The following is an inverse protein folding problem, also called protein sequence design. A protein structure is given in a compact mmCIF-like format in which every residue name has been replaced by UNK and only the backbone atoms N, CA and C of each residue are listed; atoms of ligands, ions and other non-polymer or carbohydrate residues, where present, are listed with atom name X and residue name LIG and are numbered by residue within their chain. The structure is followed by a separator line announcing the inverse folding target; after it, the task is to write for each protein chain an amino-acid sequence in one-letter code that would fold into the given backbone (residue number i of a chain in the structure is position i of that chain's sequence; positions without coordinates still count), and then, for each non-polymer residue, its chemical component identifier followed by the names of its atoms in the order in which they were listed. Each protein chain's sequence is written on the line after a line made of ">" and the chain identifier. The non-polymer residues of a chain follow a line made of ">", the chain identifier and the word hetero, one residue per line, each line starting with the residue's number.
data_IF_678919297931
#
_entry.id   IF_678919297931
#
_cell.length_a   1.000
_cell.length_b   1.000
_cell.length_c   1.000
_cell.angle_alpha   90.00
_cell.angle_beta   90.00
_cell.angle_gamma   90.00
#
_symmetry.space_group_name_H-M   'P 1'
#
loop_
_entity.id
_entity.type
_entity.pdbx_description
1 polymer ?
#
# COMPACT_ATOMS: atom_id res chain seq x y z
N UNK A 1 -5.07 1.50 2.30
CA UNK A 1 -5.55 2.98 2.72
C UNK A 1 -6.41 4.04 1.71
N UNK A 2 -7.52 3.93 1.73
CA UNK A 2 -8.42 5.27 1.51
C UNK A 2 -9.06 6.40 2.21
N UNK A 3 -9.06 7.61 2.40
CA UNK A 3 -9.64 8.29 3.18
C UNK A 3 -11.32 8.74 2.76
N UNK A 4 -12.19 8.47 3.77
CA UNK A 4 -13.57 8.58 3.12
C UNK A 4 -14.16 9.86 4.39
N UNK A 5 -13.73 10.74 3.50
CA UNK A 5 -13.93 12.10 4.07
C UNK A 5 -15.51 12.08 4.62
N UNK A 6 -16.43 11.59 4.22
CA UNK A 6 -17.42 11.75 4.45
C UNK A 6 -17.56 10.85 6.04
N UNK A 7 -17.03 10.38 6.11
CA UNK A 7 -16.84 9.55 7.48
C UNK A 7 -16.26 10.06 8.61
N UNK A 8 -15.46 11.03 8.70
CA UNK A 8 -15.16 12.04 9.39
C UNK A 8 -15.98 12.97 10.18
N UNK A 9 -15.30 13.50 11.51
CA UNK A 9 -16.22 13.90 12.22
C UNK A 9 -16.31 15.60 11.56
N UNK A 10 -17.56 16.45 12.51
CA UNK A 10 -17.76 17.84 11.78
C UNK A 10 -16.59 18.74 11.81
N UNK A 11 -15.75 18.17 13.36
CA UNK A 11 -14.44 18.99 13.76
C UNK A 11 -13.42 19.09 12.63
N UNK A 12 -13.24 18.15 12.47
CA UNK A 12 -12.14 17.44 11.13
C UNK A 12 -12.52 17.80 9.61
N UNK A 13 -14.01 17.92 9.15
CA UNK A 13 -14.47 18.53 8.35
C UNK A 13 -14.19 20.14 8.23
N UNK A 14 -14.24 20.33 9.62
CA UNK A 14 -14.14 22.39 9.62
C UNK A 14 -12.55 22.77 9.33
N UNK A 15 -11.59 21.85 9.40
CA UNK A 15 -9.97 22.02 9.95
C UNK A 15 -9.73 21.39 8.41
N UNK A 16 -10.33 20.11 7.74
CA UNK A 16 -9.48 19.50 6.79
C UNK A 16 -10.98 19.18 5.21
N UNK A 17 -11.10 20.34 4.90
CA UNK A 17 -12.05 20.64 3.49
C UNK A 17 -12.19 19.71 2.66
N UNK A 18 -13.11 19.34 1.73
CA UNK A 18 -12.76 18.13 0.79
C UNK A 18 -12.11 18.59 -0.57
N UNK A 19 -12.00 20.10 -0.53
CA UNK A 19 -11.04 20.63 -1.89
C UNK A 19 -9.71 20.35 -1.81
N UNK A 20 -9.14 20.06 -0.14
CA UNK A 20 -7.79 19.76 0.19
C UNK A 20 -7.43 18.47 0.58
N UNK A 21 -8.59 17.57 0.33
CA UNK A 21 -8.18 16.00 0.63
C UNK A 21 -7.75 15.37 -0.62
N UNK A 22 -7.00 15.02 0.12
CA UNK A 22 -5.46 14.05 -0.55
C UNK A 22 -5.39 13.02 0.08
N UNK A 23 -5.97 12.17 -1.28
CA UNK A 23 -5.60 10.87 -0.94
C UNK A 23 -4.25 10.34 -0.97
N UNK A 24 -3.63 9.36 -0.19
CA UNK A 24 -2.10 8.64 0.14
C UNK A 24 -2.20 8.12 -1.06
N UNK A 25 -0.52 7.47 -1.67
CA UNK A 25 -0.42 7.12 -2.87
C UNK A 25 -0.47 5.79 -2.49
N UNK A 26 -1.38 4.22 -2.96
CA UNK A 26 -1.43 3.07 -2.56
C UNK A 26 -0.50 2.21 -3.19
N UNK A 27 0.36 1.82 -2.50
CA UNK A 27 1.12 1.12 -3.20
C UNK A 27 0.68 -0.77 -2.90
N UNK A 28 0.86 -1.81 -4.24
CA UNK A 28 0.55 -3.25 -4.15
C UNK A 28 1.73 -3.73 -4.66
N UNK A 29 2.11 -4.97 -3.07
CA UNK A 29 3.08 -5.72 -4.21
C UNK A 29 2.61 -6.94 -4.67
N UNK A 30 2.61 -6.97 -6.18
CA UNK A 30 2.11 -8.12 -7.31
C UNK A 30 2.70 -8.66 -7.82
N UNK A 31 3.86 -9.53 -7.19
CA UNK A 31 5.00 -10.22 -7.90
C UNK A 31 4.24 -11.40 -8.87
N UNK A 32 3.30 -11.84 -8.53
CA UNK A 32 2.23 -13.07 -9.49
C UNK A 32 1.08 -12.14 -10.59
N UNK A 33 0.99 -10.79 -10.89
CA UNK A 33 -0.02 -10.00 -11.45
C UNK A 33 -1.50 -10.70 -11.30
N UNK A 34 -1.74 -10.43 -9.83
CA UNK A 34 -2.99 -11.05 -9.53
C UNK A 34 -3.40 -9.88 -9.35
N UNK A 35 -4.04 -8.54 -9.44
CA UNK A 35 -4.60 -7.49 -9.33
C UNK A 35 -4.94 -7.13 -10.48
N UNK A 36 -6.15 -7.31 -10.61
CA UNK A 36 -7.02 -7.41 -11.84
C UNK A 36 -7.55 -5.52 -11.54
N UNK A 37 -8.23 -5.28 -13.10
CA UNK A 37 -9.54 -3.85 -13.13
C UNK A 37 -9.96 -4.09 -12.70
N UNK A 38 -10.93 -5.47 -12.28
CA UNK A 38 -12.40 -5.27 -11.27
C UNK A 38 -12.05 -5.06 -9.76
N UNK A 39 -10.72 -4.89 -9.40
CA UNK A 39 -10.95 -5.12 -7.88
C UNK A 39 -10.89 -3.14 -7.79
N UNK A 40 -11.47 -3.02 -6.47
CA UNK A 40 -11.93 -1.77 -5.92
C UNK A 40 -10.89 -0.78 -5.48
N UNK A 41 -9.83 -1.37 -5.13
CA UNK A 41 -8.27 -0.65 -4.97
C UNK A 41 -8.24 -0.13 -5.94
N UNK A 42 -8.33 -0.55 -7.38
CA UNK A 42 -7.76 -0.16 -8.60
C UNK A 42 -8.76 1.03 -9.02
N UNK A 43 -9.76 1.38 -8.88
CA UNK A 43 -10.70 2.40 -8.84
C UNK A 43 -11.01 3.23 -7.78
N UNK A 44 -10.49 3.36 -7.26
CA UNK A 44 -10.85 4.37 -5.84
C UNK A 44 -9.75 5.47 -6.45
N UNK A 45 -10.25 6.78 -6.37
CA UNK A 45 -9.71 7.77 -6.54
C UNK A 45 -8.00 8.13 -5.55
N UNK A 46 -7.12 8.86 -6.60
CA UNK A 46 -6.03 8.52 -5.90
C UNK A 46 -4.31 7.74 -6.67
N UNK A 47 -4.01 7.75 -6.79
CA UNK A 47 -2.39 6.64 -7.49
C UNK A 47 -2.44 5.70 -6.74
N UNK A 48 -2.33 4.75 -8.01
CA UNK A 48 -2.12 3.06 -7.27
C UNK A 48 -1.05 2.98 -8.20
N UNK A 49 0.11 2.18 -7.29
CA UNK A 49 1.46 2.26 -7.87
C UNK A 49 1.46 0.63 -7.47
N UNK A 50 1.80 -0.12 -8.23
CA UNK A 50 1.57 -1.95 -8.61
C UNK A 50 3.00 -1.98 -8.36
N UNK A 51 3.50 -2.65 -7.63
CA UNK A 51 4.72 -2.97 -7.66
C UNK A 51 5.24 -4.95 -8.00
N UNK A 52 5.33 -4.97 -9.24
CA UNK A 52 5.60 -6.08 -9.90
C UNK A 52 6.88 -6.50 -10.20
N UNK A 53 6.92 -7.73 -10.45
CA UNK A 53 8.15 -8.14 -11.08
C UNK A 53 8.07 -8.55 -12.71
N UNK A 54 7.06 -8.58 -13.68
CA UNK A 54 7.00 -8.62 -15.00
C UNK A 54 5.77 -7.88 -14.88
N UNK A 55 5.97 -7.21 -16.36
CA UNK A 55 5.17 -6.10 -16.96
C UNK A 55 3.97 -6.94 -17.25
N UNK A 56 2.51 -6.44 -17.17
CA UNK A 56 0.90 -6.62 -17.88
C UNK A 56 0.12 -5.92 -18.09
N UNK A 57 0.22 -5.87 -19.89
CA UNK A 57 -0.93 -4.57 -20.29
C UNK A 57 -2.13 -4.77 -19.89
N UNK A 58 -2.91 -4.41 -19.00
CA UNK A 58 -4.32 -4.36 -18.49
C UNK A 58 -4.78 -2.81 -18.58
N UNK A 59 -6.00 -3.10 -18.86
CA UNK A 59 -7.01 -1.87 -19.24
C UNK A 59 -7.45 -1.22 -17.44
N UNK A 60 -6.95 -0.70 -16.95
CA UNK A 60 -7.03 0.02 -15.90
C UNK A 60 -8.26 1.53 -15.93
N UNK A 61 -9.42 1.65 -15.06
CA UNK A 61 -9.99 2.75 -14.93
C UNK A 61 -9.56 3.79 -13.89
N UNK A 62 -9.02 3.23 -12.98
CA UNK A 62 -8.34 4.22 -12.16
C UNK A 62 -7.03 4.75 -12.44
N UNK A 63 -6.31 5.86 -11.48
CA UNK A 63 -5.00 5.76 -11.82
C UNK A 63 -3.82 4.62 -11.25
N UNK A 64 -3.76 4.21 -11.85
CA UNK A 64 -3.19 2.94 -12.14
C UNK A 64 -1.34 3.25 -12.72
N UNK A 65 -0.50 2.71 -11.83
CA UNK A 65 0.69 3.02 -12.59
C UNK A 65 1.47 1.48 -12.16
N UNK A 66 2.76 1.25 -12.58
CA UNK A 66 3.58 -0.15 -12.35
C UNK A 66 4.73 0.34 -12.07
N UNK A 67 5.40 -0.25 -11.24
CA UNK A 67 6.78 -0.26 -10.84
C UNK A 67 7.27 -1.65 -11.08
N UNK A 68 8.68 -2.12 -12.00
CA UNK A 68 9.31 -3.23 -12.18
C UNK A 68 10.43 -3.37 -11.36
N UNK A 69 10.21 -4.11 -10.63
CA UNK A 69 11.20 -4.78 -9.37
C UNK A 69 11.58 -6.51 -9.64
N UNK A 70 13.13 -6.83 -9.36
CA UNK A 70 13.51 -7.84 -9.09
C UNK A 70 12.71 -8.55 -8.02
N UNK A 71 12.66 -10.27 -8.04
CA UNK A 71 12.64 -10.83 -6.96
C UNK A 71 13.24 -11.23 -5.99
N UNK A 72 13.23 -11.39 -4.97
CA UNK A 72 14.20 -11.30 -3.32
C UNK A 72 15.03 -13.08 -3.86
N UNK A 73 15.21 -13.35 -4.91
CA UNK A 73 15.92 -14.42 -4.91
C UNK A 73 15.31 -15.98 -4.30
N UNK A 74 14.26 -15.92 -3.24
CA UNK A 74 14.10 -16.52 -2.24
C UNK A 74 12.61 -17.37 -2.54
N UNK A 75 11.33 -16.57 -2.59
CA UNK A 75 10.20 -17.04 -3.27
C UNK A 75 9.33 -16.38 -4.07
N UNK A 76 10.26 -15.71 -5.26
CA UNK A 76 9.84 -14.76 -6.13
C UNK A 76 8.95 -13.64 -5.56
N UNK A 77 8.51 -12.89 -4.57
CA UNK A 77 8.18 -12.00 -4.19
C UNK A 77 9.13 -11.04 -4.73
N UNK A 78 8.49 -9.93 -4.73
CA UNK A 78 9.45 -8.43 -5.15
C UNK A 78 10.29 -8.21 -3.99
N UNK A 79 11.28 -7.53 -4.55
CA UNK A 79 12.66 -7.01 -3.62
C UNK A 79 11.82 -5.78 -2.84
N UNK A 80 11.54 -6.13 -1.57
CA UNK A 80 11.21 -4.87 -0.55
C UNK A 80 12.18 -4.42 -0.38
N UNK A 81 13.57 -4.09 -0.55
CA UNK A 81 14.80 -3.21 -0.37
C UNK A 81 14.58 -2.33 -1.39
N UNK A 82 14.80 -3.13 -2.70
CA UNK A 82 14.96 -2.41 -3.59
C UNK A 82 13.54 -1.56 -4.04
N UNK A 83 12.38 -1.64 -3.13
CA UNK A 83 11.05 -1.09 -3.47
C UNK A 83 10.87 -0.03 -2.69
N UNK A 84 11.41 -0.08 -1.01
CA UNK A 84 11.63 0.99 -0.34
C UNK A 84 12.93 2.13 -1.01
N UNK A 85 13.55 1.37 -1.89
CA UNK A 85 14.81 2.47 -2.15
C UNK A 85 14.25 3.58 -3.51
N UNK A 86 13.49 2.62 -4.11
CA UNK A 86 12.45 3.04 -5.33
C UNK A 86 11.44 4.50 -4.63
N UNK A 87 10.90 3.70 -4.16
CA UNK A 87 9.86 4.84 -3.41
C UNK A 87 10.61 6.03 -2.80
N UNK A 88 11.79 6.11 -2.13
CA UNK A 88 12.30 6.89 -1.53
C UNK A 88 12.75 8.40 -2.99
N UNK A 89 13.25 7.60 -4.02
CA UNK A 89 13.67 8.46 -5.72
C UNK A 89 12.36 9.46 -5.51
N UNK A 90 11.04 8.96 -5.77
CA UNK A 90 9.91 9.06 -5.97
C UNK A 90 9.39 10.31 -4.69
N UNK A 91 10.22 10.57 -3.59
CA UNK A 91 9.69 11.69 -2.89
C UNK A 91 8.58 10.75 -1.60
N UNK A 92 8.48 9.75 -1.78
CA UNK A 92 7.73 8.89 -1.02
C UNK A 92 7.98 8.59 0.79
N UNK A 93 8.32 9.84 1.65
CA UNK A 93 9.44 10.06 2.51
C UNK A 93 8.57 8.35 3.55
N UNK A 94 7.16 8.32 3.67
CA UNK A 94 6.71 7.67 4.53
C UNK A 94 5.85 6.74 4.09
N UNK A 95 5.61 5.33 4.66
CA UNK A 95 4.98 4.50 4.37
C UNK A 95 4.71 3.94 5.35
N UNK A 96 3.23 3.68 5.36
CA UNK A 96 1.98 3.11 6.41
C UNK A 96 1.39 1.62 5.79
N UNK A 97 1.72 0.75 6.81
CA UNK A 97 1.65 -0.85 5.79
C UNK A 97 0.59 -1.44 6.39
N UNK A 98 -0.45 -1.52 5.98
CA UNK A 98 -1.44 -3.05 5.99
C UNK A 98 -1.38 -4.11 5.39
N UNK A 99 -0.89 -5.19 6.62
CA UNK A 99 -0.93 -6.43 5.87
C UNK A 99 -0.63 -7.33 6.87
N UNK A 100 -0.53 -8.31 6.45
CA UNK A 100 -0.65 -9.89 6.82
C UNK A 100 0.21 -10.04 7.71
N UNK A 101 0.21 -11.02 8.30
CA UNK A 101 1.64 -11.32 9.61
C UNK A 101 2.82 -11.71 8.80
N UNK A 102 2.77 -12.20 7.90
CA UNK A 102 4.13 -13.03 6.67
C UNK A 102 4.01 -11.53 6.00
N UNK A 103 4.18 -10.19 5.82
CA UNK A 103 4.59 -9.62 4.79
C UNK A 103 4.98 -8.95 5.87
N UNK A 104 4.37 -8.46 7.09
CA UNK A 104 4.87 -7.25 8.66
C UNK A 104 5.99 -8.15 8.52
N UNK A 105 6.03 -8.85 8.79
CA UNK A 105 7.69 -9.77 9.35
C UNK A 105 8.14 -9.66 8.52
N UNK A 106 8.44 -10.48 7.07
CA UNK A 106 9.50 -9.93 6.13
C UNK A 106 9.97 -8.74 6.58
N UNK A 107 9.03 -6.95 6.87
CA UNK A 107 9.76 -6.41 6.68
C UNK A 107 10.68 -5.92 7.82
N UNK A 108 10.47 -6.53 9.38
CA UNK A 108 10.74 -6.55 10.17
C UNK A 108 12.37 -7.38 10.43
N UNK A 109 12.09 -8.55 9.77
CA UNK A 109 13.39 -9.45 9.30
C UNK A 109 14.57 -8.50 8.35
N UNK A 110 13.68 -7.78 7.75
CA UNK A 110 14.76 -6.54 6.46
C UNK A 110 15.23 -5.67 7.45
N UNK A 111 14.71 -4.96 8.77
CA UNK A 111 15.12 -4.11 9.29
C UNK A 111 14.50 -3.35 8.46
N UNK A 112 13.45 -3.05 7.66
CA UNK A 112 12.52 -1.84 6.80
C UNK A 112 11.41 -1.28 7.78
N UNK A 113 11.56 -1.78 9.41
CA UNK A 113 10.63 -0.90 9.72
C UNK A 113 11.11 -0.08 10.59
N UNK A 114 10.76 1.06 10.89
CA UNK A 114 11.01 2.05 11.80
C UNK A 114 10.17 2.40 12.61
N UNK A 115 8.98 2.40 12.42
CA UNK A 115 7.79 2.40 14.02
C UNK A 115 7.09 1.20 14.04
N UNK A 116 6.72 0.97 14.92
CA UNK A 116 5.35 -0.33 15.13
C UNK A 116 4.20 0.14 15.81
N UNK A 117 3.21 0.32 15.13
CA UNK A 117 1.90 0.65 16.20
C UNK A 117 1.15 -0.60 15.88
N UNK A 118 0.85 -0.98 17.48
CA UNK A 118 0.06 -2.29 17.80
C UNK A 118 -1.12 -1.64 18.35
N UNK A 119 -1.82 -2.74 17.38
CA UNK A 119 -3.76 -2.27 18.37
C UNK A 119 -4.24 -3.68 18.70
N UNK A 120 -3.62 -3.78 20.58
CA UNK A 120 -4.78 -4.68 20.92
C UNK A 120 -6.20 -4.59 21.52
N UNK A 121 -7.02 -5.62 20.68
CA UNK A 121 -8.30 -5.46 21.31
C UNK A 121 -8.02 -6.33 22.54
N UNK A 122 -9.16 -6.22 22.91
CA UNK A 122 -9.26 -6.63 24.67
C UNK A 122 -10.28 -7.70 24.57
N UNK A 123 -10.62 -8.34 23.60
CA UNK A 123 -11.64 -9.77 23.29
C UNK A 123 -10.60 -10.70 23.32
N UNK A 124 -11.42 -11.74 23.84
CA UNK A 124 -10.80 -13.31 24.15
C UNK A 124 -10.94 -13.81 22.93
N UNK A 125 -10.27 -14.43 21.72
CA UNK A 125 -10.40 -15.02 20.84
C UNK A 125 -10.26 -16.90 21.35
N UNK A 126 -11.67 -17.00 21.39
CA UNK A 126 -11.75 -18.74 21.51
C UNK A 126 -11.55 -19.31 20.40
N UNK A 127 -10.74 -20.09 20.70
CA UNK A 127 -10.49 -20.87 19.57
C UNK A 127 -11.41 -21.94 19.36
#
# INVERSE_FOLDING_TARGET
>A
MNVRWEALSDEIKAIYPLESLRQPIRIITDSQNRVTPDYKITQLAGECLLARTHSQQEAWQGDVSEILLPTNGKNSSVDLVLLMMQLGKRNINSVWVESGAHFAGALLELGLVDELIIYIASENFRR
#
